data_IF_653502438169
#
_entry.id   IF_653502438169
#
_cell.length_a   1.000
_cell.length_b   1.000
_cell.length_c   1.000
_cell.angle_alpha   90.00
_cell.angle_beta   90.00
_cell.angle_gamma   90.00
#
_symmetry.space_group_name_H-M   'P 1'
#
loop_
_entity.id
_entity.type
_entity.pdbx_description
1 polymer ?
#
# COMPACT_ATOMS: atom_id res chain seq x y z
N UNK A 1 3.79 -13.99 -9.52
CA UNK A 1 4.60 -12.93 -9.30
C UNK A 1 5.75 -13.54 -9.95
N UNK A 2 6.69 -13.14 -11.55
CA UNK A 2 8.50 -14.06 -11.69
C UNK A 2 8.92 -13.49 -10.65
N UNK A 3 10.44 -14.65 -10.60
CA UNK A 3 11.29 -13.90 -10.01
C UNK A 3 12.31 -12.94 -9.78
N UNK A 4 12.37 -12.54 -11.96
CA UNK A 4 13.37 -11.36 -12.22
C UNK A 4 12.09 -10.27 -12.14
N UNK A 5 11.01 -10.01 -11.25
CA UNK A 5 10.07 -8.83 -10.88
C UNK A 5 10.91 -8.83 -9.35
N UNK A 6 10.82 -9.49 -8.68
CA UNK A 6 11.37 -9.35 -7.44
C UNK A 6 12.21 -8.96 -7.52
N UNK A 7 13.67 -9.35 -7.62
CA UNK A 7 15.21 -8.73 -7.88
C UNK A 7 15.22 -7.55 -8.29
N UNK A 8 14.27 -7.35 -9.70
CA UNK A 8 14.04 -5.63 -10.32
C UNK A 8 13.26 -4.73 -9.25
N UNK A 9 12.34 -5.46 -8.45
CA UNK A 9 11.86 -4.42 -7.72
C UNK A 9 13.34 -3.80 -6.59
N UNK A 10 13.45 -4.99 -5.59
CA UNK A 10 14.77 -4.67 -5.09
C UNK A 10 16.08 -4.12 -5.22
N UNK A 11 16.26 -4.11 -6.08
CA UNK A 11 17.25 -2.47 -7.06
C UNK A 11 16.77 -1.79 -7.22
N UNK A 12 15.45 -1.78 -7.28
CA UNK A 12 15.43 -0.37 -8.01
C UNK A 12 14.46 0.55 -6.56
N UNK A 13 13.99 0.10 -5.89
CA UNK A 13 12.94 0.32 -4.54
C UNK A 13 13.85 1.76 -3.71
N UNK A 14 15.07 1.46 -3.88
CA UNK A 14 15.99 2.46 -3.08
C UNK A 14 15.72 3.98 -3.33
N UNK A 15 16.09 3.82 -5.20
CA UNK A 15 16.51 4.87 -5.83
C UNK A 15 15.49 5.62 -7.18
N UNK A 16 14.59 4.33 -7.01
CA UNK A 16 13.26 4.67 -8.18
C UNK A 16 12.38 6.05 -7.01
N UNK A 17 12.14 6.84 -8.21
CA UNK A 17 11.29 8.26 -7.90
C UNK A 17 9.39 7.27 -7.14
N UNK A 18 9.15 6.69 -8.09
CA UNK A 18 7.59 6.03 -7.12
C UNK A 18 7.61 5.52 -5.69
N UNK A 19 9.03 4.82 -5.60
CA UNK A 19 9.35 3.89 -4.01
C UNK A 19 9.74 5.14 -3.10
N UNK A 20 10.53 6.13 -3.29
CA UNK A 20 10.78 6.85 -2.78
C UNK A 20 10.08 7.82 -1.79
N UNK A 21 9.11 8.47 -3.04
CA UNK A 21 7.97 9.49 -2.93
C UNK A 21 6.94 8.92 -2.14
N UNK A 22 6.72 7.60 -2.67
CA UNK A 22 5.42 6.51 -2.14
C UNK A 22 5.44 6.78 -0.64
N UNK A 23 6.96 5.83 -0.29
CA UNK A 23 7.47 6.26 1.27
C UNK A 23 6.99 7.27 2.26
N UNK A 24 7.27 8.58 1.28
CA UNK A 24 7.29 9.75 1.92
C UNK A 24 5.59 10.77 2.45
N UNK A 25 5.03 9.51 1.66
CA UNK A 25 3.62 10.08 1.64
C UNK A 25 2.84 9.00 2.39
N UNK A 26 3.32 8.23 2.66
CA UNK A 26 2.67 6.56 3.51
C UNK A 26 3.27 7.26 5.51
N UNK A 27 4.24 7.68 5.33
CA UNK A 27 4.95 7.91 6.69
C UNK A 27 4.08 9.30 6.89
N UNK A 28 3.68 10.05 5.98
CA UNK A 28 3.42 11.68 6.16
C UNK A 28 1.83 11.06 6.87
N UNK A 29 1.34 10.09 6.02
CA UNK A 29 0.05 9.57 6.57
C UNK A 29 0.00 9.16 8.24
N UNK A 30 0.96 8.21 8.03
CA UNK A 30 0.97 7.30 8.98
C UNK A 30 0.93 8.62 10.63
N UNK A 31 2.17 9.78 10.46
CA UNK A 31 2.15 10.33 11.26
C UNK A 31 1.24 11.38 11.74
N UNK A 32 0.22 11.84 10.60
CA UNK A 32 -0.41 12.88 10.88
C UNK A 32 -2.16 12.57 10.66
N UNK A 33 -2.51 10.86 10.40
CA UNK A 33 -3.54 10.72 10.52
C UNK A 33 -3.80 9.49 11.69
N UNK A 34 -2.54 8.16 11.67
CA UNK A 34 -3.18 7.19 11.97
C UNK A 34 -2.46 7.25 13.76
N UNK A 35 -1.33 8.15 13.27
CA UNK A 35 -0.97 8.72 15.07
C UNK A 35 -0.53 7.61 16.23
N UNK A 36 -0.01 5.87 15.64
CA UNK A 36 -0.20 5.00 16.31
C UNK A 36 0.53 5.59 17.62
N UNK A 37 1.14 4.52 18.39
CA UNK A 37 1.21 4.72 19.53
C UNK A 37 2.84 4.58 20.13
N UNK A 38 3.52 5.23 20.74
CA UNK A 38 5.08 5.00 20.78
C UNK A 38 4.88 3.22 21.17
N UNK A 39 6.25 3.10 20.26
CA UNK A 39 6.11 1.56 19.96
C UNK A 39 4.92 0.74 19.98
N UNK A 40 4.44 1.13 18.95
CA UNK A 40 2.98 0.25 18.04
C UNK A 40 3.45 -1.10 17.46
N UNK A 41 3.17 -1.49 17.99
CA UNK A 41 3.30 -3.39 17.21
C UNK A 41 2.62 -3.36 16.08
N UNK A 42 3.41 -3.55 14.99
CA UNK A 42 3.34 -2.93 13.22
C UNK A 42 3.33 -4.08 12.51
N UNK A 43 2.00 -4.71 12.29
CA UNK A 43 2.13 -5.93 11.01
C UNK A 43 1.78 -5.79 10.00
N UNK A 44 2.76 -6.28 8.95
CA UNK A 44 2.85 -5.57 7.05
C UNK A 44 2.40 -7.02 6.50
N UNK A 45 1.67 -7.38 6.06
CA UNK A 45 0.64 -8.23 5.17
C UNK A 45 0.99 -8.13 3.59
N UNK A 46 1.62 -9.24 3.14
CA UNK A 46 2.29 -9.22 1.84
C UNK A 46 3.61 -8.74 1.48
N UNK A 47 4.52 -8.31 2.01
CA UNK A 47 5.62 -7.38 2.34
C UNK A 47 6.64 -7.33 1.19
N UNK A 48 6.60 -8.34 0.30
CA UNK A 48 7.22 -8.51 -0.93
C UNK A 48 8.75 -8.22 -0.75
N UNK A 49 9.48 -8.05 -1.37
CA UNK A 49 11.07 -7.83 -0.69
C UNK A 49 11.73 -7.02 0.46
N UNK A 50 10.49 -6.53 1.11
CA UNK A 50 10.08 -6.00 2.65
C UNK A 50 10.98 -4.43 2.01
N UNK A 51 10.63 -3.84 1.40
CA UNK A 51 10.48 -2.39 0.61
C UNK A 51 9.81 -1.27 1.92
N UNK A 52 9.36 -1.52 2.42
CA UNK A 52 8.14 -0.59 3.18
C UNK A 52 9.20 -1.14 4.77
N UNK A 53 9.65 -1.80 5.14
CA UNK A 53 9.91 -2.45 6.28
C UNK A 53 10.84 -1.25 7.34
N UNK A 54 11.47 -0.82 6.56
CA UNK A 54 12.35 0.75 7.02
C UNK A 54 11.48 1.79 7.44
N UNK A 55 10.75 1.78 6.64
CA UNK A 55 9.92 3.05 6.78
C UNK A 55 8.86 2.56 8.01
N UNK A 56 8.64 1.50 8.05
CA UNK A 56 7.21 0.85 8.50
C UNK A 56 8.08 0.99 10.42
N UNK A 57 9.25 0.60 10.60
CA UNK A 57 9.68 0.19 11.80
C UNK A 57 10.40 1.34 12.67
N UNK A 58 10.37 2.92 11.46
CA UNK A 58 9.93 4.20 12.30
C UNK A 58 9.25 4.68 13.16
N UNK A 59 8.29 3.46 13.26
CA UNK A 59 6.77 3.99 14.44
C UNK A 59 6.74 2.85 15.45
N UNK A 60 7.73 1.99 14.95
CA UNK A 60 7.83 0.53 16.08
C UNK A 60 8.18 -0.91 15.29
N UNK A 61 7.91 -1.87 15.99
CA UNK A 61 8.66 -3.18 15.81
C UNK A 61 7.86 -3.39 14.64
N UNK A 62 7.88 -4.26 14.20
CA UNK A 62 7.47 -4.96 12.82
C UNK A 62 7.64 -6.17 12.66
N UNK A 63 6.50 -6.83 12.66
CA UNK A 63 6.61 -8.11 11.70
C UNK A 63 5.56 -8.19 10.23
N UNK A 64 5.99 -9.14 9.46
CA UNK A 64 5.80 -9.13 8.80
C UNK A 64 4.96 -11.20 7.54
N UNK A 65 4.64 -10.80 6.91
CA UNK A 65 4.29 -11.66 6.24
C UNK A 65 4.49 -11.69 4.59
N UNK A 66 5.29 -12.81 3.94
CA UNK A 66 5.20 -12.82 2.15
C UNK A 66 4.88 -14.19 2.04
N UNK A 67 4.06 -14.18 0.91
CA UNK A 67 3.82 -15.92 0.80
C UNK A 67 4.63 -16.34 -0.54
N UNK A 68 5.37 -15.60 -1.39
CA UNK A 68 6.37 -15.96 -2.26
C UNK A 68 7.97 -16.58 -1.19
N UNK A 69 8.23 -17.16 -1.72
CA UNK A 69 9.49 -18.10 -0.89
C UNK A 69 10.85 -17.04 -1.17
N UNK A 70 10.64 -16.55 -2.46
CA UNK A 70 12.21 -15.59 -2.61
C UNK A 70 12.18 -14.41 -2.24
N UNK A 71 11.34 -13.83 -2.29
CA UNK A 71 10.40 -12.28 -1.85
C UNK A 71 10.99 -12.67 -0.52
N UNK A 72 10.19 -13.13 0.48
CA UNK A 72 10.09 -13.66 1.88
C UNK A 72 11.54 -13.87 2.25
N UNK A 73 12.52 -14.81 1.74
CA UNK A 73 13.65 -14.37 2.07
C UNK A 73 14.68 -13.16 2.14
N UNK A 74 14.19 -12.36 0.55
CA UNK A 74 14.95 -11.01 0.92
C UNK A 74 14.41 -10.22 2.12
N UNK A 75 13.41 -10.36 2.19
CA UNK A 75 12.84 -9.38 3.46
C UNK A 75 13.43 -9.77 4.53
N UNK A 76 13.40 -11.10 4.46
CA UNK A 76 13.77 -12.02 6.21
C UNK A 76 15.11 -11.32 6.18
N UNK A 77 15.87 -11.02 5.31
CA UNK A 77 17.13 -10.21 5.53
C UNK A 77 17.28 -8.99 5.93
N UNK A 78 16.45 -8.13 5.06
CA UNK A 78 16.31 -6.76 5.60
C UNK A 78 15.39 -6.85 6.81
N UNK A 79 15.02 -7.31 7.70
CA UNK A 79 14.09 -6.96 8.85
C UNK A 79 15.20 -7.42 9.81
N UNK A 80 15.74 -8.75 9.40
CA UNK A 80 16.77 -9.33 10.00
C UNK A 80 16.09 -10.45 11.12
N UNK A 81 15.38 -10.50 11.37
CA UNK A 81 13.85 -12.00 11.70
C UNK A 81 13.28 -12.51 10.42
N UNK A 82 12.62 -13.46 11.10
CA UNK A 82 11.77 -15.07 10.15
C UNK A 82 10.43 -13.35 9.99
N UNK A 83 9.93 -13.57 9.16
CA UNK A 83 9.54 -13.21 7.54
C UNK A 83 7.88 -14.60 7.76
N UNK A 84 6.49 -14.26 7.98
CA UNK A 84 6.00 -16.25 8.12
C UNK A 84 5.14 -15.82 6.54
N UNK A 85 5.19 -17.37 6.60
CA UNK A 85 4.38 -17.67 5.32
C UNK A 85 3.21 -17.56 5.41
N UNK A 86 2.24 -16.61 4.84
CA UNK A 86 1.25 -16.63 5.06
C UNK A 86 0.00 -16.23 3.85
N UNK A 87 -1.09 -17.02 3.71
CA UNK A 87 -1.54 -16.52 2.72
C UNK A 87 -3.07 -16.11 3.23
N UNK A 88 -3.31 -14.46 2.68
CA UNK A 88 -5.19 -14.16 3.05
C UNK A 88 -6.19 -14.80 2.20
N UNK A 89 -6.78 -15.18 3.06
CA UNK A 89 -7.56 -14.54 4.72
C UNK A 89 -6.89 -15.40 5.76
N UNK A 90 -5.94 -16.59 5.62
CA UNK A 90 -5.62 -17.33 6.66
C UNK A 90 -4.49 -16.46 7.61
N UNK A 91 -4.90 -15.81 8.95
CA UNK A 91 -4.09 -15.12 9.46
C UNK A 91 -3.96 -15.68 10.91
N UNK A 92 -4.30 -16.79 11.26
CA UNK A 92 -4.29 -18.16 12.08
C UNK A 92 -2.75 -18.04 12.83
N UNK A 93 -1.36 -17.81 12.31
CA UNK A 93 -0.28 -17.32 13.14
C UNK A 93 0.01 -15.96 13.83
N UNK A 94 -1.04 -14.84 13.16
CA UNK A 94 -0.95 -14.06 13.90
C UNK A 94 -2.10 -13.84 15.23
N UNK A 95 -1.87 -13.34 16.70
CA UNK A 95 -2.71 -13.55 17.62
C UNK A 95 -3.99 -12.13 17.23
N UNK A 96 -5.21 -12.55 17.88
CA UNK A 96 -6.36 -11.33 17.53
C UNK A 96 -5.78 -10.33 18.77
N UNK A 97 -6.54 -8.96 18.21
CA UNK A 97 -6.49 -7.92 19.14
C UNK A 97 -4.96 -7.99 19.40
N UNK A 98 -3.91 -8.02 18.09
CA UNK A 98 -2.48 -7.42 19.22
C UNK A 98 -1.75 -6.48 18.45
N UNK A 99 -2.52 -6.07 16.89
CA UNK A 99 -1.72 -5.05 16.31
C UNK A 99 -2.36 -3.32 17.16
N UNK A 100 -1.64 -2.91 16.51
CA UNK A 100 -1.71 -1.22 16.71
C UNK A 100 -1.93 -0.87 15.76
N UNK A 101 -1.34 -0.95 14.14
CA UNK A 101 -1.46 -0.83 13.06
C UNK A 101 -1.36 -2.10 12.56
N UNK A 102 -2.19 -2.37 11.13
CA UNK A 102 -1.42 -3.11 10.22
C UNK A 102 -1.38 -2.71 8.46
N UNK A 103 -0.56 -2.51 8.03
CA UNK A 103 -0.45 -2.47 6.60
C UNK A 103 -0.56 -3.43 5.44
N UNK A 104 -1.61 -2.78 4.44
CA UNK A 104 -1.77 -4.47 3.45
C UNK A 104 -1.68 -3.34 1.75
N UNK A 105 -0.02 -3.16 1.66
CA UNK A 105 0.20 -2.41 0.51
C UNK A 105 0.39 -3.11 -0.64
N UNK A 106 -0.84 -2.63 -1.69
CA UNK A 106 -0.84 -3.54 -3.08
C UNK A 106 -0.85 -5.11 -2.81
N UNK A 107 -2.05 -5.17 -2.18
CA UNK A 107 -2.16 -6.70 -2.24
C UNK A 107 -3.16 -7.35 -2.33
N UNK A 108 -4.27 -6.44 -1.69
CA UNK A 108 -5.97 -6.78 -1.85
C UNK A 108 -6.12 -7.35 -3.26
N UNK A 109 -5.82 -6.23 -4.57
CA UNK A 109 -5.92 -7.29 -5.64
C UNK A 109 -5.29 -8.75 -5.87
N UNK A 110 -4.05 -8.81 -5.33
CA UNK A 110 -4.30 -10.29 -5.55
C UNK A 110 -4.63 -11.81 -4.81
N UNK A 111 -5.67 -11.04 -3.86
CA UNK A 111 -6.35 -11.54 -2.84
C UNK A 111 -7.54 -12.14 -3.63
N UNK A 112 -8.13 -13.74 -4.03
CA UNK A 112 -9.31 -13.85 -4.50
C UNK A 112 -10.96 -12.96 -3.59
N UNK A 113 -10.37 -13.72 -2.34
CA UNK A 113 -11.51 -13.31 -1.27
C UNK A 113 -10.64 -12.19 -0.32
N UNK A 114 -11.17 -10.78 -1.01
CA UNK A 114 -11.21 -9.47 -0.41
C UNK A 114 -12.04 -9.33 0.90
N UNK A 115 -13.22 -9.67 1.25
CA UNK A 115 -13.81 -9.49 1.99
C UNK A 115 -13.66 -10.38 3.18
N UNK A 116 -12.84 -11.54 3.19
CA UNK A 116 -12.86 -12.27 4.36
C UNK A 116 -11.23 -12.01 4.43
N UNK A 117 -10.14 -11.33 3.82
CA UNK A 117 -9.38 -10.78 3.93
C UNK A 117 -9.45 -9.74 4.77
N UNK A 118 -10.08 -8.90 4.52
CA UNK A 118 -10.23 -7.64 5.31
C UNK A 118 -10.71 -7.78 6.84
N UNK A 119 -11.96 -8.97 6.64
CA UNK A 119 -12.73 -9.33 8.26
C UNK A 119 -11.16 -9.97 8.95
N UNK A 120 -10.25 -11.01 8.72
CA UNK A 120 -9.37 -11.48 9.19
C UNK A 120 -8.54 -10.48 9.62
N UNK A 121 -7.93 -9.18 8.82
CA UNK A 121 -6.94 -8.15 9.60
C UNK A 121 -7.84 -7.57 10.42
N UNK A 122 -9.39 -7.20 10.19
CA UNK A 122 -9.79 -6.55 11.76
C UNK A 122 -9.86 -7.08 12.69
N UNK A 123 -9.58 -8.63 12.68
CA UNK A 123 -9.63 -9.77 13.99
C UNK A 123 -8.60 -9.88 14.65
N UNK A 124 -7.38 -8.99 13.67
CA UNK A 124 -5.86 -8.76 14.40
C UNK A 124 -5.44 -7.73 15.41
N UNK A 125 -6.34 -6.71 14.79
CA UNK A 125 -6.19 -5.19 15.15
C UNK A 125 -7.04 -4.91 16.32
N UNK A 126 -5.90 -4.29 17.39
CA UNK A 126 -6.53 -3.93 18.82
C UNK A 126 -7.72 -3.14 18.06
N UNK A 127 -8.99 -2.99 19.66
CA UNK A 127 -10.00 -1.56 19.42
C UNK A 127 -9.02 -0.59 19.53
N UNK A 128 -9.44 0.53 18.38
CA UNK A 128 -9.09 2.01 17.62
C UNK A 128 -7.89 1.87 17.50
N UNK A 129 -7.26 0.73 17.01
CA UNK A 129 -6.41 0.53 16.29
C UNK A 129 -6.19 0.77 14.63
N UNK A 130 -5.30 1.22 13.82
CA UNK A 130 -5.54 0.78 12.54
C UNK A 130 -5.21 0.47 10.85
N UNK A 131 -5.76 -0.24 10.28
CA UNK A 131 -5.40 -0.65 8.87
C UNK A 131 -4.95 0.59 7.51
N UNK A 132 -3.53 0.30 7.52
CA UNK A 132 -3.30 1.36 6.00
C UNK A 132 -3.70 0.33 5.00
N UNK A 133 -4.09 1.03 3.66
CA UNK A 133 -4.45 0.38 2.76
C UNK A 133 -3.98 1.02 1.72
N UNK A 134 -3.24 0.38 0.41
CA UNK A 134 -3.43 1.02 -0.41
C UNK A 134 -3.68 -0.62 -1.81
N UNK A 135 -4.23 0.42 -2.49
CA UNK A 135 -4.85 -0.71 -4.03
C UNK A 135 -4.75 -0.08 -5.11
N UNK A 136 -4.68 -0.52 -5.98
CA UNK A 136 -4.61 0.34 -7.58
C UNK A 136 -6.56 0.51 -7.79
N UNK A 137 -5.99 1.72 -7.87
CA UNK A 137 -7.67 2.53 -8.22
C UNK A 137 -7.76 2.59 -9.91
N UNK A 138 -9.26 2.98 -9.97
CA UNK A 138 -9.85 3.32 -11.35
C UNK A 138 -9.93 1.99 -12.23
N UNK A 139 -10.82 1.14 -12.67
CA UNK A 139 -10.51 -0.24 -13.51
C UNK A 139 -10.96 -0.28 -14.64
N UNK A 140 -11.15 1.07 -14.89
CA UNK A 140 -10.75 1.85 -16.77
C UNK A 140 -9.03 1.59 -16.78
N UNK A 141 -8.59 1.76 -16.04
CA UNK A 141 -6.89 1.74 -16.36
C UNK A 141 -6.50 0.26 -16.23
N UNK A 142 -7.22 -0.69 -16.32
CA UNK A 142 -6.60 -2.05 -16.67
C UNK A 142 -5.34 -2.22 -17.60
N UNK A 143 -4.68 -2.86 -17.54
CA UNK A 143 -3.49 -2.53 -18.63
C UNK A 143 -2.53 -4.30 -18.62
N UNK A 144 -1.85 -4.56 -19.53
CA UNK A 144 -0.90 -5.72 -19.40
C UNK A 144 -0.28 -5.68 -18.42
N UNK A 145 0.20 -4.73 -17.16
CA UNK A 145 0.90 -4.34 -16.56
C UNK A 145 -0.02 -5.40 -15.12
N UNK A 146 -1.61 -5.18 -15.03
CA UNK A 146 -2.16 -6.27 -13.84
C UNK A 146 -2.06 -7.69 -14.43
N UNK A 147 -2.69 -7.53 -15.95
CA UNK A 147 -1.95 -8.97 -16.24
C UNK A 147 -0.97 -9.52 -15.66
N UNK A 148 0.23 -8.90 -15.95
CA UNK A 148 1.45 -9.37 -15.32
C UNK A 148 2.03 -9.69 -14.46
N UNK A 149 0.94 -8.73 -13.29
CA UNK A 149 1.36 -9.05 -11.82
C UNK A 149 0.39 -9.37 -11.16
N UNK A 150 -0.33 -10.55 -12.36
CA UNK A 150 -1.82 -11.56 -11.85
C UNK A 150 -2.59 -10.67 -10.62
N UNK A 151 -3.11 -9.58 -11.16
CA UNK A 151 -3.98 -8.80 -10.57
C UNK A 151 -5.37 -9.36 -10.98
N UNK A 152 -6.42 -9.62 -9.76
CA UNK A 152 -7.86 -10.06 -9.83
C UNK A 152 -8.75 -8.77 -10.23
N UNK A 153 -8.59 -7.47 -9.92
CA UNK A 153 -9.39 -6.23 -10.13
C UNK A 153 -8.58 -5.15 -9.96
N UNK A 154 -9.32 -4.04 -9.99
CA UNK A 154 -8.71 -2.64 -9.56
C UNK A 154 -9.90 -1.78 -8.75
N UNK A 155 -10.07 -1.29 -7.87
CA UNK A 155 -11.04 -0.63 -7.30
C UNK A 155 -11.63 0.46 -7.45
N UNK A 156 -12.84 0.88 -7.26
CA UNK A 156 -13.68 1.57 -7.40
C UNK A 156 -12.90 2.86 -6.17
N UNK A 157 -13.28 3.79 -5.83
CA UNK A 157 -13.86 4.58 -4.71
C UNK A 157 -14.63 3.94 -3.76
N UNK A 158 -15.61 3.71 -4.21
CA UNK A 158 -16.91 3.50 -3.64
C UNK A 158 -17.09 1.74 -2.98
N UNK A 159 -15.94 1.11 -3.80
CA UNK A 159 -16.38 -0.54 -3.52
C UNK A 159 -15.06 -0.62 -2.49
N UNK A 160 -14.15 0.09 -2.51
CA UNK A 160 -13.47 -0.70 -1.26
C UNK A 160 -13.63 -0.24 -0.15
N UNK A 161 -14.74 1.35 -0.39
CA UNK A 161 -15.38 1.82 1.21
C UNK A 161 -16.63 0.68 1.51
N UNK A 162 -17.70 0.24 0.49
CA UNK A 162 -17.89 -0.37 1.05
C UNK A 162 -17.38 -1.55 1.80
N UNK A 163 -16.34 -2.55 0.87
CA UNK A 163 -15.55 -3.37 1.49
C UNK A 163 -14.47 -3.16 3.20
N UNK A 164 -14.82 -2.44 3.71
CA UNK A 164 -13.92 -2.03 4.29
C UNK A 164 -14.92 -2.05 5.52
N UNK A 165 -16.23 -0.75 5.37
CA UNK A 165 -17.28 -1.18 6.06
C UNK A 165 -17.61 -2.24 6.42
N UNK A 166 -18.00 -3.47 5.34
CA UNK A 166 -18.59 -4.26 5.94
C UNK A 166 -17.75 -5.24 6.91
N UNK A 167 -16.54 -4.99 6.41
CA UNK A 167 -15.48 -6.07 7.74
C UNK A 167 -15.44 -5.29 8.78
N UNK A 168 -15.99 -4.56 9.46
CA UNK A 168 -16.17 -3.47 10.49
C UNK A 168 -15.66 -2.30 10.66
N UNK A 169 -15.12 -1.70 9.96
CA UNK A 169 -14.10 -0.86 9.65
C UNK A 169 -14.61 0.82 9.61
N UNK A 170 -14.28 1.59 10.24
CA UNK A 170 -14.49 3.31 10.24
C UNK A 170 -13.11 3.61 9.29
N UNK A 171 -13.84 4.68 8.46
CA UNK A 171 -13.27 5.14 7.06
C UNK A 171 -12.07 6.60 7.74
N UNK A 172 -11.33 7.09 8.03
CA UNK A 172 -10.60 8.12 8.40
C UNK A 172 -9.71 8.42 7.24
N UNK A 173 -9.58 8.27 6.41
CA UNK A 173 -9.19 8.56 5.27
C UNK A 173 -9.23 7.82 3.81
N UNK A 174 -9.91 8.61 2.97
CA UNK A 174 -9.83 7.39 1.40
C UNK A 174 -9.38 8.58 0.34
N UNK A 175 -8.17 8.54 -0.18
CA UNK A 175 -7.52 9.46 -0.86
C UNK A 175 -6.74 8.95 -1.86
N UNK A 176 -7.42 9.41 -3.52
CA UNK A 176 -6.12 9.31 -4.36
C UNK A 176 -4.94 9.51 -3.91
N UNK A 177 -3.85 8.91 -4.22
CA UNK A 177 -2.57 9.70 -4.54
C UNK A 177 -1.86 9.29 -5.68
N UNK A 178 -0.72 10.08 -5.82
CA UNK A 178 -0.05 10.36 -7.34
C UNK A 178 -1.01 11.10 -8.59
N UNK A 179 -1.70 12.07 -7.39
CA UNK A 179 -2.61 12.67 -8.69
C UNK A 179 -1.98 13.31 -8.99
N UNK A 180 -0.78 14.61 -8.80
CA UNK A 180 0.14 15.52 -9.53
C UNK A 180 0.30 15.18 -11.02
N UNK A 181 0.81 13.65 -10.84
CA UNK A 181 0.96 13.28 -11.80
C UNK A 181 0.16 12.44 -13.39
N UNK A 182 -0.68 12.28 -12.52
CA UNK A 182 -2.24 11.62 -13.55
C UNK A 182 -2.43 11.69 -14.95
N UNK A 183 -2.16 12.85 -14.74
CA UNK A 183 -3.14 13.34 -16.34
C UNK A 183 -1.55 13.52 -17.29
N UNK A 184 -0.37 13.25 -16.65
CA UNK A 184 0.54 12.79 -17.54
C UNK A 184 0.95 11.52 -18.15
N UNK A 185 0.43 10.88 -16.67
CA UNK A 185 0.86 9.15 -17.24
C UNK A 185 -0.15 8.62 -17.64
N UNK A 186 -1.68 9.16 -17.65
CA UNK A 186 -2.96 8.82 -18.28
C UNK A 186 -2.57 9.38 -19.78
N UNK A 187 -2.57 10.56 -20.17
CA UNK A 187 -1.48 10.88 -21.25
C UNK A 187 -1.12 10.28 -21.99
N UNK A 188 0.19 9.47 -21.65
CA UNK A 188 1.23 8.67 -21.99
C UNK A 188 0.74 7.32 -22.35
N UNK A 189 -0.17 6.86 -21.61
CA UNK A 189 -0.89 5.40 -21.45
C UNK A 189 -2.53 5.83 -22.90
N UNK A 190 -2.93 6.63 -22.75
CA UNK A 190 -3.87 7.08 -23.92
C UNK A 190 -3.14 7.10 -25.50
N UNK A 191 -1.76 7.68 -25.09
CA UNK A 191 -1.32 7.44 -26.60
C UNK A 191 -0.57 6.30 -26.90
N UNK A 192 -0.03 5.70 -26.04
CA UNK A 192 0.56 4.71 -25.93
C UNK A 192 -0.64 3.11 -26.46
N UNK A 193 -1.57 3.32 -26.19
CA UNK A 193 -2.68 2.51 -26.23
C UNK A 193 -3.27 2.61 -27.89
N UNK A 194 -2.96 4.25 -28.21
CA UNK A 194 -3.49 4.28 -29.47
C UNK A 194 -2.35 3.88 -30.66
N UNK A 195 -1.42 4.36 -30.30
CA UNK A 195 0.36 3.93 -31.11
C UNK A 195 0.99 2.08 -30.77
N UNK A 196 -0.58 1.02 -30.65
CA UNK A 196 -0.35 0.14 -30.12
C UNK A 196 1.43 -0.61 -29.50
N UNK A 197 1.80 0.53 -28.71
CA UNK A 197 3.19 0.30 -28.22
C UNK A 197 2.88 0.30 -26.53
N UNK A 198 2.79 -0.99 -26.36
CA UNK A 198 3.16 -1.24 -24.44
C UNK A 198 4.32 -1.34 -24.17
N UNK A 199 4.86 -0.01 -24.04
CA UNK A 199 6.21 0.11 -23.55
C UNK A 199 6.37 0.37 -22.33
N UNK A 200 6.55 -1.10 -21.51
CA UNK A 200 6.94 -0.93 -20.38
C UNK A 200 8.18 -0.35 -19.42
N UNK A 201 8.05 0.45 -19.58
CA UNK A 201 9.43 1.87 -18.94
C UNK A 201 9.39 1.52 -17.76
N UNK A 202 10.25 0.51 -17.13
CA UNK A 202 10.61 0.36 -16.18
C UNK A 202 11.74 0.46 -15.69
N UNK A 203 12.60 0.95 -16.88
CA UNK A 203 13.75 1.99 -16.47
C UNK A 203 14.27 3.25 -15.79
N UNK A 204 15.14 2.72 -14.41
CA UNK A 204 15.13 3.96 -14.07
C UNK A 204 15.26 5.38 -14.41
N UNK A 205 14.56 6.47 -14.73
CA UNK A 205 14.46 7.30 -15.22
C UNK A 205 15.81 8.19 -15.22
N UNK A 206 16.89 9.04 -15.75
CA UNK A 206 18.02 9.67 -15.96
C UNK A 206 17.92 10.22 -14.45
N UNK A 207 18.76 10.97 -13.82
CA UNK A 207 19.11 11.00 -12.49
C UNK A 207 18.12 12.88 -12.37
N UNK A 208 18.23 13.72 -13.22
CA UNK A 208 17.43 14.82 -13.04
C UNK A 208 15.67 14.87 -13.34
N UNK A 209 15.60 13.40 -13.95
CA UNK A 209 14.03 13.79 -14.09
C UNK A 209 13.68 12.32 -13.18
N UNK A 210 14.43 11.20 -12.59
CA UNK A 210 14.09 11.17 -11.43
C UNK A 210 13.78 11.79 -9.89
N UNK A 211 14.64 12.98 -9.73
CA UNK A 211 14.76 13.94 -8.91
C UNK A 211 13.25 14.44 -8.41
N UNK A 212 13.33 15.15 -10.12
CA UNK A 212 11.67 15.69 -10.72
C UNK A 212 10.74 15.43 -10.07
N UNK A 213 10.63 13.74 -10.86
CA UNK A 213 9.47 13.29 -10.47
C UNK A 213 9.15 12.85 -8.73
N UNK A 214 10.53 12.54 -8.47
CA UNK A 214 10.45 12.22 -6.70
C UNK A 214 10.05 13.28 -6.23
N UNK A 215 10.60 14.53 -6.29
CA UNK A 215 9.86 15.61 -5.39
C UNK A 215 8.41 16.22 -5.93
N UNK A 216 7.82 16.16 -7.14
CA UNK A 216 5.98 16.48 -7.55
C UNK A 216 5.33 15.34 -7.14
N UNK A 217 5.83 13.86 -6.94
CA UNK A 217 4.79 12.95 -6.55
C UNK A 217 4.96 12.91 -4.73
N UNK A 218 6.43 13.21 -4.21
CA UNK A 218 6.23 13.45 -2.62
C UNK A 218 5.73 14.42 -1.94
N UNK A 219 5.63 15.63 -3.45
CA UNK A 219 5.40 17.00 -2.49
C UNK A 219 3.29 16.39 -2.47
N UNK A 220 2.88 15.16 -2.43
CA UNK A 220 1.56 14.98 -2.16
C UNK A 220 1.30 14.83 -0.56
N UNK A 221 3.06 14.69 -0.07
CA UNK A 221 2.91 14.07 1.73
C UNK A 221 2.61 15.03 2.41
N UNK A 222 2.68 16.49 1.86
CA UNK A 222 1.81 17.79 2.20
C UNK A 222 0.74 18.35 2.09
N UNK A 223 0.06 17.25 0.70
CA UNK A 223 -1.41 17.57 0.81
C UNK A 223 -2.23 16.81 1.21
N UNK A 224 -1.77 15.38 1.05
CA UNK A 224 -3.14 14.55 2.08
C UNK A 224 -3.13 14.36 3.27
N UNK A 225 -2.14 14.71 4.01
CA UNK A 225 -2.23 15.07 5.58
C UNK A 225 -3.70 16.57 5.89
N UNK A 226 -3.56 17.29 5.33
CA UNK A 226 -4.44 18.53 5.24
C UNK A 226 -5.85 18.63 5.19
N UNK A 227 -6.25 17.81 4.25
CA UNK A 227 -7.74 17.91 4.13
C UNK A 227 -8.36 16.54 5.42
N UNK A 228 -7.81 16.34 6.20
CA UNK A 228 -8.34 15.16 7.23
C UNK A 228 -7.82 16.25 8.81
N UNK A 229 -8.22 17.55 8.54
CA UNK A 229 -7.92 18.29 9.54
C UNK A 229 -9.70 18.60 9.93
N UNK A 230 -10.79 18.60 10.08
CA UNK A 230 -11.78 18.06 10.74
C UNK A 230 -11.37 17.66 11.64
N UNK A 231 -11.47 18.56 13.26
CA UNK A 231 -11.41 17.72 14.39
C UNK A 231 -12.26 17.31 14.87
N UNK A 232 -13.71 17.92 14.28
CA UNK A 232 -15.04 16.29 14.69
C UNK A 232 -15.34 15.62 13.63
N UNK A 233 -14.91 15.28 13.01
CA UNK A 233 -14.63 13.83 11.91
C UNK A 233 -13.94 12.74 13.37
N UNK A 234 -13.06 13.17 14.19
CA UNK A 234 -11.80 12.45 14.78
C UNK A 234 -12.43 11.75 16.55
N UNK A 235 -13.61 11.92 16.66
CA UNK A 235 -14.27 11.93 18.16
C UNK A 235 -15.69 11.80 18.41
N UNK A 236 -16.24 11.10 17.74
CA UNK A 236 -17.85 10.93 18.36
C UNK A 236 -18.10 9.47 18.12
N UNK A 237 -17.53 8.13 18.67
CA UNK A 237 -18.37 7.24 18.85
C UNK A 237 -17.38 6.31 19.56
N UNK A 238 -18.90 6.03 20.83
CA UNK A 238 -18.20 5.37 22.27
C UNK A 238 -18.42 3.87 22.04
N UNK A 239 -17.70 3.66 20.89
CA UNK A 239 -17.14 2.10 20.80
C UNK A 239 -16.19 1.86 20.13
N UNK A 240 -14.83 0.92 20.73
CA UNK A 240 -13.94 0.54 19.87
C UNK A 240 -13.45 0.76 18.38
N UNK A 241 -14.01 1.57 17.75
CA UNK A 241 -14.14 1.59 15.84
C UNK A 241 -12.16 1.49 15.72
N UNK A 242 -11.74 0.42 14.88
CA UNK A 242 -11.07 0.35 14.16
C UNK A 242 -10.53 1.01 12.92
N UNK A 243 -9.99 1.86 12.65
CA UNK A 243 -10.04 2.55 11.84
C UNK A 243 -9.33 1.96 10.14
N UNK A 244 -9.69 2.26 9.44
CA UNK A 244 -9.10 2.21 8.06
C UNK A 244 -9.20 3.74 6.91
N UNK A 245 -7.44 3.54 6.25
CA UNK A 245 -7.21 4.10 5.70
C UNK A 245 -6.39 4.17 4.02
N UNK A 246 -7.36 3.95 3.33
CA UNK A 246 -7.64 3.71 1.82
C UNK A 246 -6.82 4.82 1.37
N UNK A 247 -6.00 4.61 0.39
CA UNK A 247 -4.80 5.42 -0.55
C UNK A 247 -5.50 4.56 -1.57
N UNK A 248 -5.91 5.21 -2.42
CA UNK A 248 -5.72 4.71 -3.83
C UNK A 248 -4.69 5.28 -4.61
N UNK A 249 -3.48 4.22 -5.29
CA UNK A 249 -2.62 4.61 -6.00
C UNK A 249 -2.77 4.16 -7.22
N UNK A 250 -1.83 5.24 -8.40
CA UNK A 250 -2.29 4.32 -9.50
C UNK A 250 -0.75 3.84 -9.56
N UNK A 251 -0.99 2.53 -9.75
CA UNK A 251 0.60 2.06 -10.06
C UNK A 251 0.96 2.28 -11.30
N UNK A 252 1.85 3.40 -11.47
CA UNK A 252 2.85 3.20 -12.68
C UNK A 252 3.62 1.62 -13.34
N UNK A 253 3.16 0.92 -14.08
CA UNK A 253 3.86 -0.03 -14.63
C UNK A 253 4.85 -0.09 -14.52
N UNK A 254 5.62 -0.94 -13.80
CA UNK A 254 7.07 -1.99 -13.50
C UNK A 254 6.81 -3.24 -14.33
N UNK A 255 7.76 -3.61 -15.07
CA UNK A 255 7.96 -4.87 -15.66
C UNK A 255 8.98 -5.37 -14.96
#
# INVERSE_FOLDING_TARGET
MERAVFDRMAELDQHHWWFTARRRILSSVIRRIVRPPANARILELGCGTGHNLDMLGAFGPVEASELDDHARAMATKRLGRPVEKVALPDLSKFPADSYDMIALLDVLEHVPDDKGSLSAIFARLKPGAALLLTVPANPWMWSAHDVAHHHHRRYRKAEIAALAKEAGFEIDLLSPFNTMLFPLIAGVRLLNKVRGHDSADDALPAKPVNTALDRLFGAEAGLIGRRSTDPSAIRTGSHPATHALGIGGMSTSQR
#
